data_IF_768815696759
#
_entry.id   IF_768815696759
#
_cell.length_a   1.000
_cell.length_b   1.000
_cell.length_c   1.000
_cell.angle_alpha   90.00
_cell.angle_beta   90.00
_cell.angle_gamma   90.00
#
_symmetry.space_group_name_H-M   'P 1'
#
loop_
_entity.id
_entity.type
_entity.pdbx_description
1 polymer ?
#
# COMPACT_ATOMS: atom_id res chain seq x y z
N UNK A 1 1.77 5.89 -19.96
CA UNK A 1 2.84 5.25 -20.12
C UNK A 1 3.17 5.21 -18.59
N UNK A 2 3.16 4.13 -18.17
CA UNK A 2 4.06 4.59 -16.48
C UNK A 2 5.25 4.47 -16.87
N UNK A 3 5.89 5.04 -16.78
CA UNK A 3 7.63 5.02 -16.96
C UNK A 3 7.95 4.16 -15.62
N UNK A 4 7.68 3.55 -14.42
CA UNK A 4 7.76 2.59 -13.90
C UNK A 4 7.71 1.35 -14.28
N UNK A 5 6.79 0.77 -15.25
CA UNK A 5 6.41 -0.17 -15.74
C UNK A 5 7.50 -0.53 -16.72
N UNK A 6 8.01 0.49 -17.80
CA UNK A 6 8.74 0.31 -18.73
C UNK A 6 10.14 0.58 -18.36
N UNK A 7 10.52 1.20 -17.30
CA UNK A 7 11.74 0.75 -16.83
C UNK A 7 12.17 -0.32 -15.93
N UNK A 8 11.20 -1.19 -15.28
CA UNK A 8 11.10 -2.27 -15.25
C UNK A 8 11.28 -3.77 -16.31
N UNK A 9 10.83 -3.05 -17.08
CA UNK A 9 11.08 -4.26 -18.33
C UNK A 9 12.01 -3.89 -19.03
N UNK A 10 12.26 -2.73 -19.25
CA UNK A 10 13.96 -2.25 -19.69
C UNK A 10 15.26 -2.78 -18.90
N UNK A 11 14.73 -2.61 -17.30
CA UNK A 11 16.18 -2.52 -16.75
C UNK A 11 16.25 -3.67 -15.78
N UNK A 12 14.96 -3.99 -15.35
CA UNK A 12 14.94 -5.36 -14.30
C UNK A 12 14.45 -6.84 -14.82
N UNK A 13 13.49 -7.09 -16.11
CA UNK A 13 12.15 -8.41 -16.04
C UNK A 13 13.19 -9.15 -16.65
N UNK A 14 14.40 -9.26 -16.73
CA UNK A 14 15.21 -10.53 -17.69
C UNK A 14 16.83 -10.04 -17.15
N UNK A 15 16.91 -9.55 -15.77
CA UNK A 15 17.95 -9.24 -14.72
C UNK A 15 17.77 -9.81 -13.61
N UNK A 16 19.02 -9.90 -12.88
CA UNK A 16 19.17 -10.15 -11.41
C UNK A 16 18.85 -9.14 -10.94
N UNK A 17 18.97 -7.73 -11.41
CA UNK A 17 18.98 -6.12 -10.58
C UNK A 17 17.48 -6.09 -10.01
N UNK A 18 17.38 -5.45 -8.93
CA UNK A 18 15.98 -5.05 -8.07
C UNK A 18 15.84 -3.56 -8.55
N UNK A 19 14.72 -3.34 -8.15
CA UNK A 19 14.09 -1.93 -8.76
C UNK A 19 13.38 -1.71 -7.25
N UNK A 20 13.70 -0.47 -6.40
CA UNK A 20 13.77 0.49 -5.50
C UNK A 20 12.52 1.50 -6.10
N UNK A 21 11.65 1.46 -5.34
CA UNK A 21 11.18 2.67 -5.80
C UNK A 21 10.38 3.55 -4.53
N UNK A 22 10.75 4.64 -4.26
CA UNK A 22 10.37 5.69 -3.14
C UNK A 22 9.01 6.79 -3.81
N UNK A 23 8.43 6.68 -3.06
CA UNK A 23 6.70 7.55 -2.69
C UNK A 23 6.42 7.59 -4.46
N UNK A 24 6.44 6.59 -5.63
CA UNK A 24 5.40 6.19 -6.49
C UNK A 24 4.30 6.36 -6.72
N UNK A 25 3.80 6.84 -5.87
CA UNK A 25 2.02 7.39 -6.11
C UNK A 25 1.45 6.26 -5.73
N UNK A 26 2.02 4.80 -5.89
CA UNK A 26 1.07 3.74 -6.59
C UNK A 26 0.04 3.14 -5.58
N UNK A 27 -0.07 3.86 -4.52
CA UNK A 27 -1.21 3.39 -3.21
C UNK A 27 -2.30 4.25 -3.71
N UNK A 28 -2.61 5.25 -4.73
CA UNK A 28 -3.81 5.86 -5.08
C UNK A 28 -4.39 5.05 -6.89
N UNK A 29 -3.27 3.96 -7.28
CA UNK A 29 -3.46 3.93 -8.30
C UNK A 29 -4.33 1.48 -7.36
N UNK A 30 -3.99 1.48 -6.44
CA UNK A 30 -4.53 0.65 -5.42
C UNK A 30 -5.60 0.61 -4.85
N UNK A 31 -5.81 2.02 -4.04
CA UNK A 31 -7.04 2.13 -3.43
C UNK A 31 -8.14 2.41 -4.71
N UNK A 32 -7.37 2.61 -5.61
CA UNK A 32 -8.95 2.42 -6.75
C UNK A 32 -9.52 4.15 -7.09
N UNK A 33 -8.47 5.09 -6.85
CA UNK A 33 -8.86 6.53 -6.82
C UNK A 33 -9.12 6.66 -8.40
N UNK A 34 -8.32 5.61 -9.39
CA UNK A 34 -8.56 5.80 -10.89
C UNK A 34 -9.66 5.05 -11.41
N UNK A 35 -10.75 5.06 -11.50
CA UNK A 35 -12.26 4.13 -12.05
C UNK A 35 -11.35 3.81 -13.71
N UNK A 36 -11.47 2.29 -13.86
CA UNK A 36 -10.80 1.54 -14.93
C UNK A 36 -11.87 2.33 -16.13
N UNK A 37 -12.73 2.48 -16.06
CA UNK A 37 -13.75 2.65 -17.60
C UNK A 37 -13.07 4.43 -17.88
N UNK A 38 -12.48 5.32 -17.02
CA UNK A 38 -12.05 6.19 -17.51
C UNK A 38 -10.10 6.58 -17.85
N UNK A 39 -10.21 5.64 -16.70
CA UNK A 39 -8.48 5.23 -16.65
C UNK A 39 -7.65 3.85 -17.09
N UNK A 40 -8.21 2.80 -18.64
CA UNK A 40 -8.31 1.69 -18.31
C UNK A 40 -6.63 1.02 -18.71
N UNK A 41 -5.51 2.06 -18.60
CA UNK A 41 -4.40 1.89 -19.13
C UNK A 41 -3.89 1.45 -17.02
N UNK A 42 -4.42 2.19 -16.21
CA UNK A 42 -4.03 2.37 -14.93
C UNK A 42 -4.93 1.39 -14.14
N UNK A 43 -5.86 0.76 -14.81
CA UNK A 43 -6.93 -0.23 -14.54
C UNK A 43 -5.76 -1.50 -15.03
N UNK A 44 -5.49 -1.63 -16.11
CA UNK A 44 -4.61 -2.85 -16.75
C UNK A 44 -3.47 -3.20 -15.42
N UNK A 45 -2.56 -1.50 -15.43
CA UNK A 45 -1.27 -1.80 -14.70
C UNK A 45 -1.49 -2.61 -13.22
N UNK A 46 -2.67 -2.23 -12.28
CA UNK A 46 -2.93 -2.05 -11.40
C UNK A 46 -3.56 -4.23 -11.31
N UNK A 47 -3.58 -4.63 -12.15
CA UNK A 47 -4.08 -5.88 -12.50
C UNK A 47 -2.34 -6.71 -12.69
N UNK A 48 -1.55 -6.05 -13.30
CA UNK A 48 -0.33 -6.74 -14.10
C UNK A 48 0.93 -6.65 -13.90
N UNK A 49 1.51 -5.50 -13.35
CA UNK A 49 2.54 -4.89 -12.84
C UNK A 49 2.53 -4.26 -11.24
N UNK A 50 1.39 -3.77 -10.94
CA UNK A 50 1.37 -3.55 -9.52
C UNK A 50 1.61 -4.77 -7.95
N UNK A 51 0.93 -6.15 -8.75
CA UNK A 51 0.93 -7.54 -7.95
C UNK A 51 2.45 -7.84 -7.90
N UNK A 52 3.02 -7.42 -8.48
CA UNK A 52 4.83 -7.98 -8.80
C UNK A 52 5.78 -7.24 -7.82
N UNK A 53 5.21 -5.85 -7.00
CA UNK A 53 5.81 -4.95 -6.25
C UNK A 53 5.70 -5.47 -4.90
N UNK A 54 6.32 -5.78 -3.79
CA UNK A 54 6.60 -5.89 -2.43
C UNK A 54 6.16 -4.55 -1.64
N UNK A 55 5.63 -4.42 -1.02
CA UNK A 55 5.42 -3.25 -0.05
C UNK A 55 6.81 -3.25 1.00
N UNK A 56 8.02 -3.09 0.85
CA UNK A 56 8.30 -2.99 1.93
C UNK A 56 8.59 -2.22 3.27
N UNK A 57 7.91 -0.68 3.19
CA UNK A 57 7.97 0.29 4.39
C UNK A 57 6.73 1.45 3.85
N UNK A 58 5.79 1.21 4.77
CA UNK A 58 4.66 2.02 4.34
C UNK A 58 3.85 2.50 5.60
N UNK A 59 3.72 3.73 5.08
CA UNK A 59 2.76 4.42 6.39
C UNK A 59 1.86 4.86 6.06
N UNK A 60 0.18 4.72 6.67
CA UNK A 60 -1.39 5.58 5.88
C UNK A 60 -1.45 6.07 7.57
N UNK A 61 -1.57 7.04 7.21
CA UNK A 61 -2.42 8.10 9.19
C UNK A 61 -3.73 8.20 8.33
N UNK A 62 -4.68 7.39 9.21
CA UNK A 62 -6.12 7.59 9.92
C UNK A 62 -6.53 8.81 10.18
N UNK A 63 -7.22 10.04 10.04
CA UNK A 63 -7.47 11.10 10.95
C UNK A 63 -9.24 10.46 11.88
N UNK A 64 -9.32 11.62 12.38
CA UNK A 64 -10.80 10.74 13.42
C UNK A 64 -10.73 11.01 14.66
N UNK A 65 -11.38 10.84 15.54
CA UNK A 65 -11.73 10.25 17.02
C UNK A 65 -11.45 8.96 17.35
N UNK A 66 -11.22 7.76 15.98
CA UNK A 66 -10.78 6.61 16.17
C UNK A 66 -9.56 6.58 15.53
N UNK A 67 -8.75 7.67 15.10
CA UNK A 67 -7.62 7.35 14.30
C UNK A 67 -6.57 6.58 14.39
N UNK A 68 -5.53 6.31 13.46
CA UNK A 68 -4.49 5.66 13.74
C UNK A 68 -3.88 5.57 12.48
N UNK A 69 -2.49 4.48 12.43
CA UNK A 69 -1.80 4.11 11.06
C UNK A 69 -1.78 2.48 10.57
N UNK A 70 -1.74 2.58 9.54
CA UNK A 70 -1.68 1.30 8.96
C UNK A 70 -0.16 1.44 8.51
N UNK A 71 0.55 0.63 9.11
CA UNK A 71 2.16 0.62 9.17
C UNK A 71 2.43 -1.06 8.84
N UNK A 72 3.55 -0.80 7.83
CA UNK A 72 4.82 -2.12 7.84
C UNK A 72 5.93 -1.52 7.50
N UNK A 73 6.76 -2.89 8.24
CA UNK A 73 8.35 -2.71 8.22
C UNK A 73 8.59 -4.05 7.29
N UNK A 74 9.08 -4.05 6.32
CA UNK A 74 9.67 -5.43 5.72
C UNK A 74 10.58 -6.29 6.58
N UNK A 75 10.80 -7.21 6.90
CA UNK A 75 10.05 -8.40 6.72
C UNK A 75 8.91 -9.07 7.34
N UNK A 76 8.36 -7.91 8.22
CA UNK A 76 7.21 -7.88 9.22
C UNK A 76 6.31 -7.61 8.24
N UNK A 77 4.81 -7.92 9.45
CA UNK A 77 3.75 -7.74 9.02
C UNK A 77 3.01 -6.57 8.47
N UNK A 78 1.77 -6.29 7.91
CA UNK A 78 1.17 -5.55 8.29
C UNK A 78 0.39 -4.51 9.73
N UNK A 79 0.33 -4.06 10.89
CA UNK A 79 -0.23 -3.58 11.30
C UNK A 79 -0.66 -2.45 11.81
N UNK A 80 -1.71 -2.48 12.58
CA UNK A 80 -2.60 -1.15 12.56
C UNK A 80 -2.31 -0.74 13.98
N UNK A 81 -1.76 0.44 13.98
CA UNK A 81 -1.60 1.28 14.89
C UNK A 81 -2.46 2.34 15.84
N UNK A 82 -2.70 2.29 16.57
CA UNK A 82 -3.28 3.78 17.56
C UNK A 82 -2.25 4.21 18.54
N UNK A 83 -1.88 5.68 18.41
CA UNK A 83 -1.55 6.32 19.82
C UNK A 83 -2.41 6.21 21.13
N UNK A 84 -2.13 6.36 21.78
CA UNK A 84 -2.73 5.93 23.32
C UNK A 84 -1.67 6.97 24.09
N UNK A 85 -2.10 7.94 25.01
CA UNK A 85 -0.69 8.38 26.27
C UNK A 85 0.77 8.37 25.60
N UNK A 86 0.57 8.79 24.19
CA UNK A 86 2.05 9.12 23.62
C UNK A 86 2.64 8.30 23.13
N UNK A 87 2.47 6.71 23.25
CA UNK A 87 3.04 5.62 22.72
C UNK A 87 2.28 5.19 21.97
N UNK A 88 2.43 4.14 20.70
CA UNK A 88 1.81 3.48 19.97
C UNK A 88 0.90 2.21 20.77
N UNK A 89 0.54 1.72 20.06
CA UNK A 89 -0.24 0.04 20.79
C UNK A 89 -0.85 -0.45 19.24
N UNK A 90 -0.40 -1.81 18.47
CA UNK A 90 -0.69 -2.22 17.83
C UNK A 90 -2.33 -2.77 18.19
N UNK A 91 -3.42 -2.81 17.48
CA UNK A 91 -4.68 -3.03 17.00
C UNK A 91 -4.71 -4.21 16.75
N UNK A 92 -4.29 -4.65 15.15
CA UNK A 92 -4.55 -5.68 14.60
C UNK A 92 -3.66 -5.79 13.68
N UNK A 93 -2.47 -7.29 13.17
CA UNK A 93 -1.51 -8.23 12.69
C UNK A 93 -2.42 -9.08 11.40
N UNK A 94 -1.50 -8.73 10.32
CA UNK A 94 -1.87 -9.43 9.26
C UNK A 94 -0.70 -9.79 8.24
N UNK A 95 -0.67 -10.76 7.71
CA UNK A 95 0.68 -11.11 6.15
C UNK A 95 -0.10 -10.19 5.36
N UNK A 96 -0.82 -9.99 4.98
CA UNK A 96 -1.72 -9.39 3.00
C UNK A 96 -1.78 -7.98 3.91
N UNK A 97 -1.73 -7.13 2.64
CA UNK A 97 -1.95 -5.68 3.33
C UNK A 97 -3.16 -5.82 3.56
N UNK A 98 -3.84 -5.03 4.36
CA UNK A 98 -5.55 -4.78 4.40
C UNK A 98 -5.91 -3.82 3.56
N UNK A 99 -7.20 -3.41 2.85
CA UNK A 99 -7.58 -2.67 1.69
C UNK A 99 -7.49 -0.99 3.24
N UNK A 100 -7.70 -0.07 2.42
CA UNK A 100 -7.56 1.35 3.21
C UNK A 100 -9.06 1.34 3.54
N UNK A 101 -10.37 0.60 3.49
CA UNK A 101 -11.56 0.62 3.65
C UNK A 101 -11.73 0.07 4.91
N UNK A 102 -11.05 -1.22 4.89
CA UNK A 102 -11.11 -2.42 5.81
C UNK A 102 -10.80 -2.01 6.98
N UNK A 103 -9.53 -0.62 7.29
CA UNK A 103 -9.36 -0.67 8.21
C UNK A 103 -9.53 0.77 8.64
N UNK A 104 -10.22 1.33 7.92
CA UNK A 104 -10.97 2.67 8.60
C UNK A 104 -12.27 2.11 8.82
N UNK A 105 -13.34 1.29 8.43
CA UNK A 105 -14.37 0.82 8.73
C UNK A 105 -14.83 0.00 9.72
N UNK A 106 -13.80 -1.40 9.71
CA UNK A 106 -13.93 -2.81 10.53
C UNK A 106 -13.08 -2.37 11.42
N UNK A 107 -11.58 -1.96 11.28
CA UNK A 107 -10.51 -2.41 12.34
C UNK A 107 -10.40 -1.31 13.42
N UNK A 108 -10.03 -0.19 12.70
CA UNK A 108 -9.92 1.32 13.90
C UNK A 108 -11.38 1.60 14.91
N UNK A 109 -12.52 1.17 13.96
CA UNK A 109 -13.54 1.41 14.98
C UNK A 109 -13.83 0.38 15.81
N UNK A 110 -13.56 -0.81 15.44
CA UNK A 110 -13.66 -2.11 16.48
C UNK A 110 -13.10 -2.18 17.74
N UNK A 111 -11.79 -1.69 17.76
CA UNK A 111 -10.66 -1.22 18.69
C UNK A 111 -10.63 -0.44 19.85
#
# INVERSE_FOLDING_TARGET
MLVVEELYKEAVLNTERKMIIFNGELDRIRSGYYPPFFYPKLGELSKTFLPKLETIYYIHNFKGSKGGALFRCYPGPWKVLRKVGGSFVCLHEQEEMPSLKEVALDILPSA
#
